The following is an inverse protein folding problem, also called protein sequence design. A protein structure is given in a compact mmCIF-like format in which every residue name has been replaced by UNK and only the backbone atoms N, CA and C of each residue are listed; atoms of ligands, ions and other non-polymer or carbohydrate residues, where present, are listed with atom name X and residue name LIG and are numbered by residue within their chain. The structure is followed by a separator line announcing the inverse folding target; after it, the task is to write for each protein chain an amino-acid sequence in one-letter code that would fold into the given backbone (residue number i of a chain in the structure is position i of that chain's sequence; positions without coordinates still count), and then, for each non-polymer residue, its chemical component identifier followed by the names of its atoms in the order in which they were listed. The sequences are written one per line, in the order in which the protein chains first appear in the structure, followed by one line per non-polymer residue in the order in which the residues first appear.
data_IF_016511650354
#
_entry.id   IF_016511650354
#
_cell.length_a   1.000
_cell.length_b   1.000
_cell.length_c   1.000
_cell.angle_alpha   90.00
_cell.angle_beta   90.00
_cell.angle_gamma   90.00
#
_symmetry.space_group_name_H-M   'P 1'
#
loop_
_entity.id
_entity.type
_entity.pdbx_description
1 polymer ?
#
# COMPACT_ATOMS: atom_id res chain seq x y z
N UNK A 1 -6.80 4.60 88.61
CA UNK A 1 -8.09 3.85 87.91
C UNK A 1 -8.11 3.90 86.55
N UNK A 2 -7.59 2.47 85.81
CA UNK A 2 -8.29 1.57 85.51
C UNK A 2 -9.99 1.80 84.94
N UNK A 3 -10.28 1.28 83.92
CA UNK A 3 -10.42 0.33 83.49
C UNK A 3 -10.50 -0.06 81.92
N UNK A 4 -9.77 -0.64 81.62
CA UNK A 4 -9.74 -1.50 79.93
C UNK A 4 -10.90 -2.15 79.72
N UNK A 5 -11.79 -2.20 78.78
CA UNK A 5 -12.32 -3.29 78.05
C UNK A 5 -12.53 -3.43 76.38
N UNK A 6 -12.22 -4.36 75.40
CA UNK A 6 -12.62 -4.68 74.57
C UNK A 6 -14.05 -4.75 73.80
N UNK A 7 -14.11 -5.16 72.50
CA UNK A 7 -14.44 -6.13 71.40
C UNK A 7 -15.30 -5.26 70.48
N UNK A 8 -15.21 -5.45 69.13
CA UNK A 8 -14.10 -6.61 68.07
C UNK A 8 -14.52 -5.77 66.53
N UNK A 9 -13.61 -6.38 65.84
CA UNK A 9 -13.50 -6.35 64.37
C UNK A 9 -14.35 -6.73 63.75
N UNK A 10 -15.17 -6.20 62.36
CA UNK A 10 -15.67 -7.05 61.39
C UNK A 10 -15.44 -6.06 60.05
N UNK A 11 -13.95 -6.14 59.84
CA UNK A 11 -13.32 -5.83 59.01
C UNK A 11 -13.79 -6.67 57.49
N UNK A 12 -15.03 -6.43 56.76
CA UNK A 12 -15.36 -6.80 55.36
C UNK A 12 -14.20 -6.60 54.41
N UNK A 13 -13.43 -7.73 54.08
CA UNK A 13 -11.85 -7.69 53.33
C UNK A 13 -12.44 -7.36 52.03
N UNK A 14 -11.57 -6.00 51.40
CA UNK A 14 -11.81 -5.90 49.99
C UNK A 14 -11.03 -7.15 49.07
N UNK A 15 -10.53 -7.95 49.30
CA UNK A 15 -9.41 -8.62 48.58
C UNK A 15 -10.82 -9.39 47.58
N UNK A 16 -11.84 -9.45 47.93
CA UNK A 16 -12.81 -10.44 47.02
C UNK A 16 -13.11 -9.98 45.95
N UNK A 17 -12.88 -8.74 45.76
CA UNK A 17 -13.07 -7.75 44.73
C UNK A 17 -11.69 -7.55 44.12
N UNK A 18 -10.89 -7.80 44.53
CA UNK A 18 -9.84 -7.84 43.48
C UNK A 18 -10.08 -9.44 43.12
N UNK A 19 -9.69 -10.33 43.60
CA UNK A 19 -10.12 -12.16 43.45
C UNK A 19 -11.30 -12.22 41.92
N UNK A 20 -12.16 -11.22 41.97
CA UNK A 20 -13.19 -11.27 41.19
C UNK A 20 -12.99 -10.46 39.65
N UNK A 21 -12.08 -9.64 40.11
CA UNK A 21 -11.39 -8.40 38.56
C UNK A 21 -10.33 -9.68 38.19
N UNK A 22 -9.32 -10.03 38.75
CA UNK A 22 -8.42 -10.90 38.52
C UNK A 22 -8.92 -12.15 37.51
N UNK A 23 -10.41 -12.58 38.12
CA UNK A 23 -10.38 -13.75 37.61
C UNK A 23 -10.91 -13.59 36.24
N UNK A 24 -12.10 -12.14 35.99
CA UNK A 24 -12.76 -11.61 34.89
C UNK A 24 -11.76 -11.26 33.82
N UNK A 25 -10.25 -10.55 34.32
CA UNK A 25 -9.82 -10.10 33.42
C UNK A 25 -8.82 -10.93 32.66
N UNK A 26 -8.53 -12.35 33.27
CA UNK A 26 -8.13 -13.41 32.47
C UNK A 26 -8.96 -14.49 31.40
N UNK A 27 -10.28 -14.68 32.12
CA UNK A 27 -10.99 -15.02 31.10
C UNK A 27 -11.62 -14.41 29.57
N UNK A 28 -11.46 -13.01 29.96
CA UNK A 28 -11.84 -12.23 28.99
C UNK A 28 -10.45 -12.04 27.44
N UNK A 29 -9.42 -12.62 28.37
CA UNK A 29 -8.26 -12.49 27.37
C UNK A 29 -8.22 -14.25 26.22
N UNK A 30 -8.77 -15.07 27.84
CA UNK A 30 -8.41 -16.10 27.02
C UNK A 30 -9.97 -16.62 25.98
N UNK A 31 -10.82 -16.04 25.86
CA UNK A 31 -11.82 -16.04 24.95
C UNK A 31 -11.76 -15.14 23.90
N UNK A 32 -10.76 -13.81 23.67
CA UNK A 32 -10.04 -13.75 22.82
C UNK A 32 -9.04 -14.33 21.41
N UNK A 33 -8.20 -15.13 22.83
CA UNK A 33 -7.12 -15.49 21.74
C UNK A 33 -8.13 -16.58 20.87
N UNK A 34 -9.11 -17.64 21.55
CA UNK A 34 -10.14 -18.86 21.33
C UNK A 34 -10.50 -18.46 20.26
N UNK A 35 -11.75 -17.07 20.02
CA UNK A 35 -11.97 -16.65 18.73
C UNK A 35 -10.91 -15.99 17.91
N UNK A 36 -9.82 -15.68 18.00
CA UNK A 36 -9.15 -15.28 16.58
C UNK A 36 -8.45 -16.71 16.39
N UNK A 37 -7.99 -17.48 17.28
CA UNK A 37 -7.50 -18.81 16.37
C UNK A 37 -8.63 -19.60 15.52
N UNK A 38 -9.83 -19.14 15.69
CA UNK A 38 -11.27 -19.78 15.54
C UNK A 38 -11.15 -19.28 13.81
N UNK A 39 -10.91 -17.80 13.61
CA UNK A 39 -11.49 -17.04 12.71
C UNK A 39 -9.87 -17.31 11.57
N UNK A 40 -8.83 -17.61 12.03
CA UNK A 40 -7.25 -17.63 11.70
C UNK A 40 -7.20 -18.91 10.79
N UNK A 41 -7.69 -19.98 11.32
CA UNK A 41 -7.05 -21.16 11.48
C UNK A 41 -8.34 -22.28 10.37
N UNK A 42 -9.16 -21.33 10.06
CA UNK A 42 -10.12 -22.08 9.30
C UNK A 42 -10.89 -21.63 7.70
N UNK A 43 -9.24 -21.22 6.77
CA UNK A 43 -9.35 -21.14 5.93
C UNK A 43 -8.49 -21.82 4.73
N UNK A 44 -8.53 -22.98 4.67
CA UNK A 44 -7.56 -23.51 3.82
C UNK A 44 -8.25 -23.67 2.43
N UNK A 45 -8.63 -22.41 1.66
CA UNK A 45 -9.10 -22.13 0.17
C UNK A 45 -8.30 -22.31 -0.77
N UNK A 46 -6.99 -22.69 -0.69
CA UNK A 46 -6.56 -22.73 -1.77
C UNK A 46 -6.70 -22.71 -3.23
N UNK A 47 -6.25 -20.86 -4.08
CA UNK A 47 -6.76 -20.63 -5.15
C UNK A 47 -6.33 -21.09 -6.50
N UNK A 48 -5.71 -22.39 -5.81
CA UNK A 48 -5.42 -22.73 -7.46
C UNK A 48 -5.97 -24.06 -8.29
N UNK A 49 -7.18 -24.79 -7.78
CA UNK A 49 -7.79 -25.30 -7.83
C UNK A 49 -8.82 -25.04 -9.25
N UNK A 50 -9.04 -23.59 -9.18
CA UNK A 50 -9.86 -22.67 -10.51
C UNK A 50 -9.31 -23.01 -11.40
N UNK A 51 -7.98 -23.08 -11.90
CA UNK A 51 -7.06 -22.29 -13.18
C UNK A 51 -6.99 -23.75 -13.51
N UNK A 52 -6.85 -24.81 -12.69
CA UNK A 52 -6.86 -26.35 -13.64
C UNK A 52 -8.30 -26.98 -14.52
N UNK A 53 -9.61 -26.50 -13.98
CA UNK A 53 -10.67 -26.81 -15.09
C UNK A 53 -10.35 -25.69 -16.39
N UNK A 54 -9.74 -24.62 -15.91
CA UNK A 54 -10.01 -23.48 -17.53
C UNK A 54 -9.06 -24.24 -18.23
N UNK A 55 -7.64 -25.01 -18.12
CA UNK A 55 -6.78 -25.64 -19.12
C UNK A 55 -7.28 -26.48 -19.64
N UNK A 56 -7.91 -27.62 -18.95
CA UNK A 56 -8.25 -28.44 -19.19
C UNK A 56 -9.05 -28.59 -20.47
N UNK A 57 -10.17 -27.40 -20.31
CA UNK A 57 -10.88 -27.23 -21.69
C UNK A 57 -10.52 -26.81 -23.05
N UNK A 58 -9.21 -26.11 -22.76
CA UNK A 58 -8.35 -25.69 -24.06
C UNK A 58 -7.81 -26.57 -24.76
N UNK A 59 -7.62 -27.84 -24.51
CA UNK A 59 -6.27 -28.89 -24.88
C UNK A 59 -7.40 -30.10 -25.59
N UNK A 60 -8.26 -30.04 -25.76
CA UNK A 60 -8.47 -31.04 -26.92
C UNK A 60 -9.17 -30.70 -28.40
N UNK A 61 -7.85 -30.26 -29.12
CA UNK A 61 -8.39 -30.27 -30.50
C UNK A 61 -8.21 -31.25 -31.72
N UNK A 62 -9.35 -31.72 -32.53
CA UNK A 62 -9.02 -32.51 -33.52
C UNK A 62 -10.55 -32.75 -34.13
N UNK A 63 -11.02 -32.12 -35.06
CA UNK A 63 -11.00 -32.39 -36.78
C UNK A 63 -11.73 -33.82 -37.02
N UNK A 64 -13.08 -32.65 -37.47
CA UNK A 64 -13.23 -33.37 -38.67
C UNK A 64 -13.71 -32.44 -39.91
N UNK A 65 -13.83 -32.18 -40.85
CA UNK A 65 -14.08 -31.80 -42.60
C UNK A 65 -15.69 -31.31 -42.42
N UNK A 66 -15.34 -30.37 -43.51
CA UNK A 66 -16.17 -30.02 -44.85
C UNK A 66 -17.57 -29.93 -45.06
N UNK A 67 -18.12 -29.10 -45.45
CA UNK A 67 -19.20 -29.11 -46.22
C UNK A 67 -20.83 -29.44 -46.12
N UNK A 68 -21.63 -28.21 -46.43
CA UNK A 68 -22.34 -28.23 -47.28
C UNK A 68 -24.19 -28.20 -45.95
N UNK A 69 -24.92 -27.22 -46.10
CA UNK A 69 -26.13 -27.39 -45.96
C UNK A 69 -27.02 -28.27 -44.84
N UNK A 70 -27.94 -28.10 -43.99
CA UNK A 70 -29.15 -27.84 -43.70
C UNK A 70 -29.71 -26.91 -42.66
N UNK A 71 -30.93 -26.40 -42.68
CA UNK A 71 -31.51 -25.50 -41.54
C UNK A 71 -31.68 -26.22 -40.51
N UNK A 72 -31.27 -25.87 -39.13
CA UNK A 72 -31.71 -25.98 -37.88
C UNK A 72 -32.24 -24.74 -36.85
N UNK A 73 -33.26 -24.25 -36.51
CA UNK A 73 -33.56 -23.06 -36.03
C UNK A 73 -32.65 -23.21 -34.39
N UNK A 74 -32.00 -23.38 -33.84
CA UNK A 74 -31.75 -23.10 -32.84
C UNK A 74 -32.78 -22.18 -31.84
N UNK A 75 -34.02 -22.52 -31.15
CA UNK A 75 -35.12 -21.99 -29.85
C UNK A 75 -33.70 -21.71 -28.82
N UNK A 76 -33.98 -20.45 -29.05
CA UNK A 76 -33.29 -19.52 -28.02
C UNK A 76 -34.40 -19.50 -26.86
N UNK A 77 -33.75 -20.44 -25.55
CA UNK A 77 -35.16 -20.54 -24.50
C UNK A 77 -34.31 -19.17 -23.85
N UNK A 78 -35.33 -18.02 -23.63
CA UNK A 78 -35.62 -17.15 -22.84
C UNK A 78 -36.04 -17.27 -21.30
N UNK A 79 -35.37 -16.74 -20.11
CA UNK A 79 -36.26 -16.33 -19.22
C UNK A 79 -37.76 -15.75 -19.22
N UNK A 80 -38.67 -16.26 -18.01
CA UNK A 80 -39.85 -16.70 -18.59
C UNK A 80 -40.57 -14.82 -18.21
N UNK A 81 -39.43 -14.35 -17.53
CA UNK A 81 -39.80 -12.93 -17.10
C UNK A 81 -39.79 -11.83 -18.69
N UNK A 82 -39.12 -12.46 -19.46
CA UNK A 82 -38.94 -11.41 -20.95
C UNK A 82 -39.29 -11.68 -22.42
N UNK A 83 -40.69 -12.99 -21.68
CA UNK A 83 -41.75 -13.09 -22.92
C UNK A 83 -42.56 -12.68 -22.80
N UNK A 84 -42.99 -11.97 -24.18
CA UNK A 84 -44.61 -11.56 -24.26
C UNK A 84 -45.65 -12.40 -24.11
N UNK A 85 -46.79 -11.99 -24.29
CA UNK A 85 -48.31 -12.60 -23.46
C UNK A 85 -48.17 -13.83 -24.98
N UNK A 86 -47.66 -14.15 -25.89
CA UNK A 86 -47.18 -15.20 -26.57
C UNK A 86 -46.30 -15.98 -26.50
N UNK A 87 -45.44 -15.57 -25.70
CA UNK A 87 -44.04 -17.02 -25.08
C UNK A 87 -43.10 -16.64 -26.15
N UNK A 88 -43.12 -15.63 -26.38
CA UNK A 88 -41.59 -15.40 -27.83
C UNK A 88 -41.18 -14.00 -26.90
N UNK A 89 -39.33 -14.67 -27.41
CA UNK A 89 -38.24 -13.43 -26.92
C UNK A 89 -38.00 -12.45 -27.90
N UNK A 90 -37.93 -11.41 -27.28
CA UNK A 90 -38.14 -10.02 -27.85
C UNK A 90 -36.28 -9.60 -28.69
N UNK A 91 -36.61 -9.71 -29.94
CA UNK A 91 -35.56 -9.69 -31.01
C UNK A 91 -35.37 -8.30 -30.85
N UNK A 92 -34.55 -7.52 -29.94
CA UNK A 92 -34.25 -6.56 -30.21
C UNK A 92 -32.37 -6.69 -29.86
N UNK A 93 -31.16 -5.74 -30.49
CA UNK A 93 -29.93 -5.65 -30.42
C UNK A 93 -29.65 -5.87 -28.50
N UNK A 94 -28.39 -6.48 -28.01
CA UNK A 94 -28.51 -6.36 -26.48
C UNK A 94 -27.61 -5.21 -26.46
N UNK A 95 -28.10 -3.89 -25.75
CA UNK A 95 -27.00 -3.17 -25.42
C UNK A 95 -25.55 -3.82 -24.73
N UNK A 96 -24.58 -3.75 -25.22
CA UNK A 96 -23.65 -4.19 -24.20
C UNK A 96 -23.06 -3.15 -24.13
N UNK A 97 -23.00 -2.59 -22.71
CA UNK A 97 -22.61 -1.93 -21.95
C UNK A 97 -20.69 -1.58 -22.37
N UNK A 98 -20.20 -1.12 -23.03
CA UNK A 98 -18.80 -0.67 -23.04
C UNK A 98 -18.05 -0.75 -21.90
N UNK A 99 -17.69 -0.98 -21.11
CA UNK A 99 -16.42 -1.44 -20.31
C UNK A 99 -15.90 -0.55 -20.44
N UNK A 100 -16.40 1.08 -19.47
CA UNK A 100 -15.19 2.14 -19.42
C UNK A 100 -13.97 1.70 -18.60
N UNK A 101 -12.61 1.39 -18.94
CA UNK A 101 -11.39 0.97 -18.52
C UNK A 101 -11.39 2.06 -17.60
N UNK A 102 -11.61 1.48 -16.13
CA UNK A 102 -11.33 2.15 -15.21
C UNK A 102 -9.75 3.01 -14.88
N UNK A 103 -9.85 3.94 -15.40
CA UNK A 103 -8.20 4.50 -15.93
C UNK A 103 -7.38 4.72 -14.06
N UNK A 104 -7.47 3.94 -13.80
CA UNK A 104 -6.11 3.62 -12.04
C UNK A 104 -5.48 4.98 -11.92
N UNK A 105 -6.36 5.47 -11.14
CA UNK A 105 -5.96 7.15 -10.57
C UNK A 105 -4.37 6.94 -9.97
N UNK A 106 -3.30 7.15 -10.77
CA UNK A 106 -1.80 7.19 -10.11
C UNK A 106 -2.02 8.51 -8.97
N UNK A 107 -1.77 7.72 -7.40
CA UNK A 107 -1.75 8.68 -6.69
C UNK A 107 -0.32 8.84 -6.48
N UNK A 108 -0.40 10.43 -6.90
CA UNK A 108 1.29 10.73 -5.63
C UNK A 108 1.26 10.82 -4.84
N UNK A 109 2.13 9.69 -4.13
CA UNK A 109 2.58 9.65 -2.63
C UNK A 109 4.06 10.60 -2.81
N UNK A 110 4.33 11.25 -1.43
CA UNK A 110 5.20 11.85 -0.71
C UNK A 110 6.00 11.49 0.50
N UNK A 111 7.07 11.51 0.43
CA UNK A 111 7.93 11.34 1.47
C UNK A 111 8.88 12.22 1.81
N UNK A 112 8.70 12.79 2.99
CA UNK A 112 9.69 14.12 3.61
C UNK A 112 10.85 13.24 4.49
N UNK A 113 12.14 13.67 4.18
CA UNK A 113 13.33 13.34 4.84
C UNK A 113 13.58 13.69 6.05
N UNK A 114 13.44 13.23 7.31
CA UNK A 114 13.34 13.47 8.51
C UNK A 114 14.76 14.80 8.77
N UNK A 115 14.46 15.99 8.97
CA UNK A 115 15.18 16.76 9.19
C UNK A 115 15.77 17.90 8.36
N UNK A 116 17.58 17.90 8.12
CA UNK A 116 17.88 19.12 7.52
C UNK A 116 19.14 18.76 7.17
N UNK A 117 19.19 18.60 5.97
CA UNK A 117 21.06 18.30 5.04
C UNK A 117 21.62 19.73 5.25
N UNK A 118 22.78 19.96 6.03
CA UNK A 118 23.62 20.99 6.12
C UNK A 118 25.05 20.82 5.52
N UNK A 119 25.22 21.26 4.51
CA UNK A 119 26.58 21.08 3.36
C UNK A 119 27.21 22.47 3.15
N UNK A 120 28.78 22.24 3.09
CA UNK A 120 29.64 23.49 2.22
C UNK A 120 29.00 23.07 0.16
N UNK A 121 28.94 24.32 -0.01
CA UNK A 121 29.00 24.83 -1.16
C UNK A 121 30.55 24.65 -2.14
N UNK A 122 30.84 23.86 -3.20
CA UNK A 122 32.23 24.03 -3.79
C UNK A 122 32.53 25.01 -4.13
N UNK A 123 33.89 25.26 -3.42
CA UNK A 123 34.63 26.53 -3.63
C UNK A 123 34.21 27.44 -3.02
N UNK A 124 33.26 27.56 -1.96
CA UNK A 124 33.10 28.88 -1.12
C UNK A 124 33.30 28.73 0.03
N UNK A 125 32.90 29.24 1.05
CA UNK A 125 32.58 29.57 2.67
C UNK A 125 31.11 29.14 3.52
N UNK A 126 30.35 29.48 1.81
CA UNK A 126 28.67 29.35 1.97
C UNK A 126 28.69 27.89 2.54
N UNK A 127 27.30 27.83 3.13
CA UNK A 127 26.58 26.83 3.48
C UNK A 127 24.79 26.70 2.82
N UNK A 128 24.70 25.50 2.49
CA UNK A 128 23.49 25.26 2.14
C UNK A 128 22.71 24.26 2.99
N UNK A 129 21.37 24.84 3.40
CA UNK A 129 20.89 23.92 4.20
C UNK A 129 19.39 24.13 3.79
N UNK A 130 19.15 22.74 3.45
CA UNK A 130 17.88 22.40 3.00
C UNK A 130 17.36 21.11 3.88
N UNK A 131 15.83 21.28 3.44
CA UNK A 131 14.58 20.45 3.79
C UNK A 131 14.17 19.45 2.88
N UNK A 132 14.21 18.08 2.37
CA UNK A 132 13.96 17.81 1.32
C UNK A 132 13.01 16.65 1.12
N UNK A 133 11.83 16.05 0.45
CA UNK A 133 11.24 15.76 0.38
C UNK A 133 10.86 15.11 -1.06
N UNK A 134 10.59 13.98 -1.47
CA UNK A 134 10.58 13.05 -2.56
C UNK A 134 8.91 12.49 -2.99
N UNK A 135 8.51 12.78 -4.43
CA UNK A 135 7.17 12.11 -4.34
C UNK A 135 7.31 10.94 -5.89
N UNK A 136 6.07 10.14 -5.65
CA UNK A 136 6.14 9.45 -6.85
C UNK A 136 4.68 9.03 -7.06
N UNK A 137 4.41 8.16 -8.08
CA UNK A 137 3.23 8.32 -8.92
C UNK A 137 2.81 6.34 -8.53
N UNK A 138 4.25 6.07 -8.73
CA UNK A 138 4.49 4.31 -8.46
C UNK A 138 4.09 3.62 -6.72
N UNK A 139 4.45 2.54 -7.08
CA UNK A 139 3.77 1.54 -5.54
C UNK A 139 4.28 2.26 -4.55
N UNK A 140 3.37 1.89 -3.20
CA UNK A 140 3.85 2.84 -1.53
C UNK A 140 5.03 2.28 -1.68
N UNK A 141 5.67 0.99 -1.95
CA UNK A 141 6.56 0.42 -2.07
C UNK A 141 8.02 1.08 -2.08
N UNK A 142 8.19 1.51 -3.02
CA UNK A 142 8.97 2.87 -3.27
C UNK A 142 9.52 3.59 -2.31
N UNK A 143 8.15 4.26 -1.33
CA UNK A 143 8.29 5.01 0.00
C UNK A 143 8.74 4.22 1.33
N UNK A 144 8.18 2.95 1.41
CA UNK A 144 9.17 2.20 2.01
C UNK A 144 10.67 1.99 1.91
N UNK A 145 10.96 1.96 0.65
CA UNK A 145 12.42 1.69 0.39
C UNK A 145 13.35 2.99 0.82
N UNK A 146 12.81 4.47 0.66
CA UNK A 146 13.24 5.44 0.40
C UNK A 146 13.80 5.56 1.82
N UNK A 147 12.65 5.26 2.98
CA UNK A 147 12.28 4.93 4.62
C UNK A 147 13.61 3.92 5.17
N UNK A 148 13.47 2.84 4.28
CA UNK A 148 14.02 2.10 4.73
C UNK A 148 15.92 2.21 4.97
N UNK A 149 16.44 2.93 3.14
CA UNK A 149 17.37 3.53 3.04
C UNK A 149 17.96 4.71 3.13
N UNK A 150 17.16 5.66 4.04
CA UNK A 150 17.47 6.96 4.29
C UNK A 150 19.20 7.33 4.43
N UNK A 151 20.01 5.91 5.06
CA UNK A 151 21.42 6.47 5.86
C UNK A 151 22.03 6.53 4.28
N UNK A 152 22.11 6.04 3.12
CA UNK A 152 22.80 5.50 2.36
C UNK A 152 22.31 6.81 1.41
N UNK A 153 20.86 6.94 1.13
CA UNK A 153 20.38 8.44 0.32
C UNK A 153 20.89 10.04 1.41
N UNK A 154 20.90 9.66 2.16
CA UNK A 154 21.62 11.00 3.18
C UNK A 154 23.14 11.39 2.71
N UNK A 155 23.50 10.05 2.64
CA UNK A 155 25.14 10.43 2.50
C UNK A 155 25.00 10.34 0.40
N UNK A 156 24.70 10.04 0.07
CA UNK A 156 24.68 10.47 -1.33
C UNK A 156 24.06 12.07 -1.62
N UNK A 157 23.04 12.27 -0.64
CA UNK A 157 22.44 13.41 -1.09
C UNK A 157 23.69 15.19 -0.73
N UNK A 158 24.05 14.28 0.52
CA UNK A 158 25.19 15.02 1.08
C UNK A 158 26.59 15.89 0.21
N UNK A 159 26.46 14.54 -0.67
CA UNK A 159 27.63 14.27 -1.49
C UNK A 159 27.00 15.28 -2.64
N UNK A 160 26.40 15.08 -3.49
CA UNK A 160 25.92 15.67 -4.63
C UNK A 160 25.72 17.52 -4.07
N UNK A 161 24.85 17.76 -3.25
CA UNK A 161 25.04 19.54 -2.55
C UNK A 161 26.32 19.49 -2.65
N UNK A 162 26.87 19.27 -2.08
CA UNK A 162 28.48 19.83 -2.02
C UNK A 162 28.91 19.94 -3.56
N UNK A 163 29.16 19.38 -4.87
CA UNK A 163 29.41 19.26 -5.61
C UNK A 163 29.18 20.69 -6.41
N UNK A 164 27.97 21.34 -6.25
CA UNK A 164 27.21 23.04 -6.67
C UNK A 164 28.11 23.79 -6.16
N UNK A 165 28.09 25.01 -6.99
CA UNK A 165 28.58 26.15 -6.57
C UNK A 165 27.46 26.86 -6.24
N UNK A 166 27.57 27.92 -5.51
CA UNK A 166 27.14 28.84 -4.80
C UNK A 166 26.23 29.89 -5.97
N UNK A 167 26.71 30.25 -7.14
CA UNK A 167 26.34 31.20 -8.05
C UNK A 167 25.18 29.97 -8.92
N UNK A 168 24.96 28.80 -8.87
CA UNK A 168 24.51 27.65 -9.27
C UNK A 168 22.84 27.61 -8.81
N UNK A 169 22.83 27.24 -7.49
CA UNK A 169 21.95 26.72 -6.55
C UNK A 169 21.06 28.35 -6.37
N UNK A 170 21.52 29.21 -6.30
CA UNK A 170 20.69 31.03 -6.35
C UNK A 170 19.63 31.17 -6.72
N UNK A 171 19.50 30.57 -8.61
CA UNK A 171 18.67 31.06 -9.51
C UNK A 171 17.37 29.66 -9.34
N UNK A 172 16.50 29.60 -9.88
CA UNK A 172 15.46 28.69 -10.33
C UNK A 172 15.96 27.63 -11.15
N UNK A 173 16.51 27.95 -11.90
CA UNK A 173 16.95 27.02 -13.05
C UNK A 173 18.26 25.86 -12.28
N UNK A 174 19.23 26.57 -11.64
CA UNK A 174 20.16 25.67 -10.98
C UNK A 174 19.71 24.79 -9.50
N UNK A 175 18.52 25.35 -8.70
CA UNK A 175 17.17 24.69 -7.57
C UNK A 175 16.81 23.72 -8.66
N UNK A 176 16.12 23.58 -10.00
CA UNK A 176 15.81 22.56 -10.60
C UNK A 176 16.95 21.49 -10.96
N UNK A 177 17.75 22.14 -11.43
CA UNK A 177 18.74 20.91 -12.03
C UNK A 177 19.72 20.73 -10.63
N UNK A 178 19.90 20.91 -9.70
CA UNK A 178 19.78 20.32 -8.17
C UNK A 178 19.08 19.23 -7.96
N UNK A 179 17.76 19.39 -7.93
CA UNK A 179 16.71 18.99 -7.61
C UNK A 179 16.48 17.26 -8.77
N UNK A 180 16.79 17.61 -10.17
CA UNK A 180 16.92 16.76 -11.09
C UNK A 180 18.48 15.43 -10.55
N UNK A 181 19.02 16.07 -10.20
CA UNK A 181 20.55 15.59 -9.94
C UNK A 181 20.01 14.25 -8.36
N UNK A 182 19.67 15.24 -7.37
CA UNK A 182 19.07 14.61 -6.40
C UNK A 182 18.47 13.20 -6.62
N UNK A 183 17.72 13.80 -7.84
CA UNK A 183 16.65 12.74 -7.88
C UNK A 183 17.68 11.22 -8.73
N UNK A 184 18.23 11.60 -9.44
CA UNK A 184 19.23 10.37 -10.38
C UNK A 184 20.03 9.92 -9.55
N UNK A 185 20.12 10.79 -8.40
CA UNK A 185 21.38 9.68 -7.59
C UNK A 185 20.45 8.98 -6.37
N UNK A 186 19.57 9.30 -5.43
CA UNK A 186 18.55 8.77 -4.98
C UNK A 186 18.10 7.27 -5.64
N UNK A 187 17.88 7.47 -7.14
CA UNK A 187 17.14 6.34 -7.88
C UNK A 187 18.61 5.40 -8.19
N UNK A 188 19.68 6.16 -8.48
CA UNK A 188 21.06 5.11 -8.42
C UNK A 188 21.28 4.35 -7.47
N UNK A 189 21.09 4.66 -5.98
CA UNK A 189 21.17 4.51 -4.10
C UNK A 189 20.08 3.16 -4.63
N UNK A 190 18.95 3.32 -4.42
CA UNK A 190 17.96 2.73 -4.70
C UNK A 190 17.60 1.50 -5.61
N UNK A 191 18.48 1.60 -6.73
CA UNK A 191 18.26 0.32 -7.72
C UNK A 191 19.87 0.12 -7.57
N UNK A 192 20.76 0.25 -6.46
CA UNK A 192 22.00 -0.84 -6.11
C UNK A 192 21.58 -1.37 -5.72
N UNK A 193 20.79 -0.94 -3.95
CA UNK A 193 20.47 -2.14 -3.14
C UNK A 193 19.26 -2.34 -2.78
N UNK A 194 17.93 -1.98 -3.48
CA UNK A 194 16.84 -2.86 -3.70
C UNK A 194 16.33 -3.27 -5.12
N UNK A 195 17.18 -2.95 -6.59
CA UNK A 195 17.43 -3.50 -7.95
C UNK A 195 16.06 -2.58 -8.64
N UNK A 196 15.44 -1.90 -7.72
CA UNK A 196 14.65 -0.94 -9.13
C UNK A 196 14.80 0.31 -7.94
N UNK A 197 14.44 1.96 -9.08
CA UNK A 197 14.22 2.74 -8.47
C UNK A 197 12.94 3.34 -8.67
N UNK A 198 12.53 4.89 -8.40
CA UNK A 198 10.89 4.64 -8.63
C UNK A 198 10.77 6.39 -8.29
N UNK A 199 11.92 7.59 -7.69
CA UNK A 199 11.27 8.61 -6.96
C UNK A 199 11.41 9.44 -8.79
N UNK A 200 10.32 9.92 -8.51
CA UNK A 200 9.95 10.54 -9.58
C UNK A 200 10.27 12.18 -9.88
N UNK A 201 10.47 13.29 -8.41
CA UNK A 201 10.53 14.30 -8.13
C UNK A 201 11.12 14.55 -6.81
N UNK A 202 12.42 15.74 -7.29
CA UNK A 202 12.40 15.95 -5.64
C UNK A 202 12.27 17.49 -5.11
N UNK A 203 11.57 17.36 -4.23
CA UNK A 203 11.31 18.94 -3.80
C UNK A 203 11.97 19.55 -2.61
N UNK A 204 11.80 21.15 -2.28
CA UNK A 204 12.16 21.44 -1.54
C UNK A 204 11.64 22.19 -0.49
N UNK A 205 11.41 21.90 0.36
CA UNK A 205 10.62 22.57 1.51
C UNK A 205 10.88 23.30 2.20
N UNK A 206 12.50 23.49 2.61
CA UNK A 206 12.79 24.68 2.95
C UNK A 206 14.56 24.75 1.91
N UNK A 207 14.60 26.19 2.17
CA UNK A 207 15.90 26.18 1.40
C UNK A 207 16.88 27.76 1.95
N UNK A 208 17.37 27.28 2.39
CA UNK A 208 18.27 28.62 3.06
C UNK A 208 20.06 28.76 2.45
N UNK A 209 20.57 29.58 1.87
CA UNK A 209 22.01 29.76 1.56
C UNK A 209 22.22 31.07 2.86
N UNK A 210 23.56 30.39 3.48
CA UNK A 210 24.37 31.37 4.16
C UNK A 210 25.52 31.37 3.89
#
# INVERSE_FOLDING_TARGET
MAENNNQEEDKKSNILKYVLFGLGGFGLMGLGIFLGAFFLGGNDSDPSSEITQIIEKKENPEVDDNEENSEEIVEVECAEEEKDEEGNCPVGPKKIPKLVPEEDLFATTYYEFPGNFTTNLKGSKKFLQVSIGVSTQYDEQVMANVDSHQLALRSEILGIISEFAAEDVSNREGKKLLADKLKDGINEILEDVEGFGGVENVHFTSFVLQ
#
